data_IF_043640223381
#
_entry.id   IF_043640223381
#
_cell.length_a   1.000
_cell.length_b   1.000
_cell.length_c   1.000
_cell.angle_alpha   90.00
_cell.angle_beta   90.00
_cell.angle_gamma   90.00
#
_symmetry.space_group_name_H-M   'P 1'
#
loop_
_entity.id
_entity.type
_entity.pdbx_description
1 polymer ?
#
# COMPACT_ATOMS: atom_id res chain seq x y z
N UNK A 1 -20.47 -6.61 25.34
CA UNK A 1 -19.30 -5.51 24.16
C UNK A 1 -20.41 -4.33 23.84
N UNK A 2 -22.06 -4.62 23.25
CA UNK A 2 -23.11 -3.95 22.73
C UNK A 2 -22.80 -2.70 23.57
N UNK A 3 -22.81 -2.22 24.74
CA UNK A 3 -23.37 -0.76 25.27
C UNK A 3 -22.08 0.03 25.67
N UNK A 4 -21.03 -0.30 25.89
CA UNK A 4 -20.31 0.74 25.66
C UNK A 4 -19.79 1.61 24.31
N UNK A 5 -19.72 0.26 23.17
CA UNK A 5 -19.41 0.68 21.93
C UNK A 5 -20.68 1.87 21.37
N UNK A 6 -22.10 1.58 22.04
CA UNK A 6 -23.00 1.67 21.76
C UNK A 6 -22.77 3.40 22.25
N UNK A 7 -22.66 3.57 23.55
CA UNK A 7 -22.30 4.82 24.15
C UNK A 7 -21.64 5.74 23.24
N UNK A 8 -20.24 4.85 22.70
CA UNK A 8 -19.28 5.94 22.39
C UNK A 8 -20.22 6.47 20.94
N UNK A 9 -21.13 5.56 20.12
CA UNK A 9 -21.62 5.36 18.87
C UNK A 9 -23.15 6.66 19.38
N UNK A 10 -23.46 7.10 20.35
CA UNK A 10 -24.32 7.75 20.87
C UNK A 10 -24.65 9.46 21.35
N UNK A 11 -23.29 9.81 20.92
CA UNK A 11 -22.73 11.02 20.89
C UNK A 11 -23.35 11.18 19.85
N UNK A 12 -24.43 12.21 19.23
CA UNK A 12 -24.73 12.97 18.10
C UNK A 12 -23.89 13.71 18.12
N UNK A 13 -23.27 13.26 17.15
CA UNK A 13 -22.49 14.50 16.24
C UNK A 13 -21.89 13.73 14.97
N UNK A 14 -22.50 14.46 14.03
CA UNK A 14 -22.01 14.40 12.63
C UNK A 14 -21.59 13.46 11.72
N UNK A 15 -22.96 12.25 11.79
CA UNK A 15 -22.49 11.58 10.55
C UNK A 15 -23.15 11.81 9.38
N UNK A 16 -24.65 12.56 9.39
CA UNK A 16 -24.97 13.42 8.36
C UNK A 16 -24.50 15.08 8.08
N UNK A 17 -23.00 15.28 8.48
CA UNK A 17 -22.52 16.91 8.01
C UNK A 17 -21.49 16.29 7.39
N UNK A 18 -21.16 14.92 7.32
CA UNK A 18 -19.87 14.36 6.74
C UNK A 18 -20.58 13.78 5.18
N UNK A 19 -21.16 13.36 5.24
CA UNK A 19 -21.69 12.43 4.39
C UNK A 19 -22.78 13.57 3.09
N UNK A 20 -23.11 14.99 3.34
CA UNK A 20 -23.06 15.90 2.57
C UNK A 20 -21.92 16.48 2.04
N UNK A 21 -20.31 16.55 2.46
CA UNK A 21 -19.53 17.16 2.02
C UNK A 21 -18.66 16.44 0.96
N UNK A 22 -18.79 15.36 0.59
CA UNK A 22 -17.95 14.48 -0.16
C UNK A 22 -18.73 14.79 -1.92
N UNK A 23 -19.81 15.00 -2.26
CA UNK A 23 -19.83 15.78 -3.45
C UNK A 23 -19.87 16.43 -3.85
N UNK A 24 -19.10 17.51 -3.68
CA UNK A 24 -18.81 18.95 -4.41
C UNK A 24 -17.22 18.79 -5.22
N UNK A 25 -17.15 18.88 -6.29
CA UNK A 25 -16.19 19.43 -7.35
C UNK A 25 -15.65 21.10 -6.85
N UNK A 26 -14.78 21.07 -7.14
CA UNK A 26 -14.05 22.60 -8.11
C UNK A 26 -13.07 22.30 -8.68
N UNK A 27 -12.70 22.32 -10.61
CA UNK A 27 -12.62 23.69 -11.30
C UNK A 27 -10.97 23.16 -10.79
N UNK A 28 -9.67 23.57 -12.23
CA UNK A 28 -9.22 23.77 -12.50
C UNK A 28 -8.56 24.67 -12.29
N UNK A 29 -6.71 24.55 -12.09
CA UNK A 29 -5.60 25.47 -12.72
C UNK A 29 -4.06 24.54 -13.04
N UNK A 30 -3.91 25.08 -13.89
CA UNK A 30 -2.99 24.50 -15.47
C UNK A 30 -1.68 25.23 -13.97
N UNK A 31 -0.55 25.07 -15.06
CA UNK A 31 0.57 25.63 -14.69
C UNK A 31 1.59 24.37 -13.89
N UNK A 32 3.37 24.05 -14.74
CA UNK A 32 4.13 24.39 -15.54
C UNK A 32 5.04 23.57 -16.42
N UNK A 33 4.84 23.32 -17.54
CA UNK A 33 6.06 22.30 -18.62
C UNK A 33 7.16 23.13 -17.79
N UNK A 34 8.14 22.69 -17.25
CA UNK A 34 9.45 23.54 -17.71
C UNK A 34 10.23 22.86 -19.08
N UNK A 35 10.52 22.97 -19.88
CA UNK A 35 10.91 23.03 -21.29
C UNK A 35 12.72 22.97 -20.97
N UNK A 36 13.41 22.22 -21.02
CA UNK A 36 15.04 22.22 -21.07
C UNK A 36 15.92 22.75 -22.44
N UNK A 37 16.44 23.73 -22.51
CA UNK A 37 16.93 24.01 -23.53
C UNK A 37 18.21 23.66 -23.65
N UNK A 38 18.81 22.56 -24.52
CA UNK A 38 20.11 22.67 -25.17
C UNK A 38 20.90 23.53 -25.32
N UNK A 39 22.13 24.05 -24.45
CA UNK A 39 22.88 24.90 -25.05
C UNK A 39 24.32 23.46 -26.05
N UNK A 40 24.23 24.13 -26.87
CA UNK A 40 25.20 23.33 -28.21
C UNK A 40 26.34 23.13 -27.53
N UNK A 41 27.14 22.31 -27.55
CA UNK A 41 28.78 22.41 -28.00
C UNK A 41 29.04 20.61 -28.25
N UNK A 42 29.31 20.37 -29.24
CA UNK A 42 29.43 19.08 -29.88
C UNK A 42 30.53 18.43 -29.36
N UNK A 43 30.16 17.54 -28.42
CA UNK A 43 31.81 16.39 -28.01
C UNK A 43 31.03 15.31 -29.20
N UNK A 44 31.69 15.23 -29.71
CA UNK A 44 31.59 13.84 -30.47
C UNK A 44 32.43 12.61 -29.80
N UNK A 45 31.77 12.41 -28.62
CA UNK A 45 31.94 11.46 -27.98
C UNK A 45 30.84 10.37 -28.35
N UNK A 46 31.13 9.87 -29.10
CA UNK A 46 30.22 8.43 -29.65
C UNK A 46 29.89 7.29 -28.57
N UNK A 47 28.87 7.38 -27.75
CA UNK A 47 29.52 6.28 -26.73
C UNK A 47 29.80 4.81 -27.28
N UNK A 48 30.53 4.57 -26.85
CA UNK A 48 30.78 3.14 -27.48
C UNK A 48 29.95 1.89 -27.82
N UNK A 49 29.95 1.10 -28.55
CA UNK A 49 29.09 0.01 -28.81
C UNK A 49 28.79 -0.76 -27.78
N UNK A 50 28.01 -1.01 -27.21
CA UNK A 50 27.92 -2.30 -26.19
C UNK A 50 28.80 -3.40 -26.21
N UNK A 51 28.45 -4.26 -27.74
CA UNK A 51 29.65 -5.29 -28.09
C UNK A 51 31.08 -4.82 -27.83
N UNK A 52 31.46 -3.83 -27.72
CA UNK A 52 32.84 -3.79 -27.67
C UNK A 52 33.32 -3.47 -26.49
N UNK A 53 31.92 -3.58 -25.23
CA UNK A 53 33.10 -3.87 -23.86
C UNK A 53 32.75 -4.97 -23.24
N UNK A 54 33.57 -5.13 -22.13
CA UNK A 54 33.64 -6.48 -21.63
C UNK A 54 32.09 -7.14 -21.38
N UNK A 55 31.52 -8.03 -21.24
CA UNK A 55 29.89 -8.39 -20.95
C UNK A 55 29.46 -8.35 -19.84
N UNK A 56 30.70 -8.34 -18.81
CA UNK A 56 30.16 -7.53 -17.08
C UNK A 56 29.25 -6.41 -17.09
N UNK A 57 30.29 -5.31 -18.12
CA UNK A 57 29.80 -3.89 -17.92
C UNK A 57 28.80 -3.80 -18.79
N UNK A 58 28.89 -3.98 -20.10
CA UNK A 58 27.60 -4.17 -21.01
C UNK A 58 26.34 -4.51 -20.21
N UNK A 59 26.28 -5.42 -19.43
CA UNK A 59 25.21 -6.26 -18.91
C UNK A 59 24.77 -5.81 -17.34
N UNK A 60 25.76 -4.61 -16.44
CA UNK A 60 25.85 -3.97 -16.05
C UNK A 60 24.97 -2.53 -16.84
N UNK A 61 25.20 -2.07 -17.80
CA UNK A 61 24.66 -0.73 -18.23
C UNK A 61 23.07 -1.09 -18.69
N UNK A 62 23.21 -2.48 -19.07
CA UNK A 62 21.59 -2.93 -19.44
C UNK A 62 20.59 -3.24 -17.91
N UNK A 63 21.20 -3.60 -17.34
CA UNK A 63 20.43 -3.80 -15.75
C UNK A 63 19.88 -2.88 -15.23
N UNK A 64 20.25 -1.59 -15.42
CA UNK A 64 19.68 0.03 -15.43
C UNK A 64 18.15 0.42 -16.12
N UNK A 65 18.42 -0.35 -17.41
CA UNK A 65 17.26 -0.03 -18.59
C UNK A 65 15.90 -0.79 -17.95
N UNK A 66 14.86 -0.33 -18.06
CA UNK A 66 13.44 -0.51 -17.41
C UNK A 66 13.14 -1.67 -19.07
N UNK A 67 12.35 -2.21 -19.01
CA UNK A 67 11.49 -3.25 -19.89
C UNK A 67 11.53 -2.47 -21.59
N UNK A 68 10.95 -1.20 -21.48
CA UNK A 68 10.86 -0.75 -22.56
C UNK A 68 12.00 -0.24 -23.21
N UNK A 69 12.79 0.00 -22.71
CA UNK A 69 14.25 0.58 -22.97
C UNK A 69 15.23 -0.62 -23.36
N UNK A 70 15.02 -1.88 -22.71
CA UNK A 70 15.49 -3.22 -23.14
C UNK A 70 14.87 -3.75 -24.19
N UNK A 71 13.66 -3.33 -24.94
CA UNK A 71 12.98 -3.60 -25.80
C UNK A 71 13.51 -3.19 -27.29
N UNK A 72 13.83 -1.45 -26.91
CA UNK A 72 14.41 -1.18 -27.91
C UNK A 72 16.03 -1.19 -27.81
N UNK A 73 16.84 -1.42 -27.10
CA UNK A 73 17.71 -2.02 -27.09
C UNK A 73 18.01 -3.24 -27.96
N UNK A 74 16.95 -4.20 -27.86
CA UNK A 74 17.21 -5.42 -28.17
C UNK A 74 17.14 -4.92 -29.90
N UNK A 75 16.85 -4.00 -30.76
CA UNK A 75 16.98 -3.84 -31.70
C UNK A 75 18.33 -3.18 -32.62
N UNK A 76 19.79 -3.33 -31.50
CA UNK A 76 20.54 -3.41 -32.01
C UNK A 76 21.59 -3.87 -31.02
N UNK A 77 21.66 -4.66 -30.16
CA UNK A 77 21.95 -5.52 -29.44
C UNK A 77 21.15 -6.50 -28.85
N UNK A 78 21.08 -7.13 -29.85
CA UNK A 78 20.04 -8.64 -29.70
C UNK A 78 20.44 -9.54 -28.82
N UNK A 79 21.51 -10.55 -28.66
CA UNK A 79 22.00 -11.23 -28.01
C UNK A 79 22.05 -10.49 -25.93
N UNK A 80 22.57 -9.37 -25.80
CA UNK A 80 22.45 -8.71 -24.88
C UNK A 80 21.75 -8.51 -24.56
N UNK A 81 20.51 -7.85 -24.91
CA UNK A 81 18.87 -7.70 -24.30
C UNK A 81 18.27 -8.57 -24.32
N UNK A 82 18.58 -9.72 -24.99
CA UNK A 82 17.86 -11.08 -24.46
C UNK A 82 18.51 -12.00 -23.69
N UNK A 83 19.10 -11.19 -22.95
CA UNK A 83 19.72 -12.33 -21.86
C UNK A 83 19.05 -12.32 -20.79
N UNK A 84 18.17 -13.58 -19.99
CA UNK A 84 17.63 -13.95 -19.21
C UNK A 84 17.65 -13.57 -17.97
N UNK A 85 19.10 -13.20 -17.31
CA UNK A 85 19.24 -12.59 -15.70
C UNK A 85 18.75 -11.50 -15.66
N UNK A 86 18.34 -10.69 -16.75
CA UNK A 86 18.24 -9.08 -16.97
C UNK A 86 16.72 -9.01 -16.85
N UNK A 87 15.81 -10.17 -17.71
CA UNK A 87 14.80 -10.23 -17.85
C UNK A 87 13.83 -10.65 -16.56
N UNK A 88 14.79 -11.57 -15.70
CA UNK A 88 14.58 -12.26 -14.36
C UNK A 88 14.71 -10.93 -13.23
N UNK A 89 15.88 -10.12 -13.15
CA UNK A 89 15.71 -9.39 -12.25
C UNK A 89 14.41 -8.25 -12.37
N UNK A 90 13.75 -8.17 -13.76
CA UNK A 90 12.97 -7.05 -13.88
C UNK A 90 11.83 -7.72 -13.00
N UNK A 91 11.44 -8.76 -13.88
CA UNK A 91 10.54 -9.82 -13.45
C UNK A 91 10.07 -9.39 -11.75
N UNK A 92 11.12 -9.95 -10.67
CA UNK A 92 11.55 -9.70 -9.79
C UNK A 92 11.74 -8.79 -8.86
N UNK A 93 12.19 -7.72 -9.98
CA UNK A 93 11.40 -5.97 -9.18
C UNK A 93 10.21 -5.54 -9.22
N UNK A 94 9.49 -5.77 -9.92
CA UNK A 94 8.21 -5.33 -10.39
C UNK A 94 7.26 -6.46 -9.59
N UNK A 95 7.67 -8.14 -9.76
CA UNK A 95 6.68 -8.43 -9.23
C UNK A 95 7.61 -9.60 -7.90
N UNK A 96 7.80 -9.30 -6.99
CA UNK A 96 8.58 -10.07 -6.29
C UNK A 96 8.11 -11.60 -5.72
N UNK A 97 6.79 -11.83 -5.91
CA UNK A 97 6.25 -12.92 -5.63
C UNK A 97 5.18 -13.34 -7.20
N UNK A 98 5.23 -14.77 -7.27
CA UNK A 98 4.18 -14.95 -8.39
C UNK A 98 4.20 -16.55 -8.39
N UNK A 99 3.45 -17.07 -8.39
CA UNK A 99 3.54 -18.88 -8.00
C UNK A 99 4.84 -19.91 -8.91
N UNK A 100 4.79 -19.06 -10.41
CA UNK A 100 5.03 -19.53 -11.12
C UNK A 100 6.61 -19.47 -11.27
N UNK A 101 7.34 -18.85 -10.37
CA UNK A 101 8.79 -18.74 -10.09
C UNK A 101 8.99 -19.93 -9.72
N UNK A 102 8.23 -20.93 -8.64
CA UNK A 102 9.02 -22.06 -7.68
C UNK A 102 8.57 -23.15 -8.47
N UNK A 103 7.87 -23.24 -10.04
CA UNK A 103 7.80 -24.53 -10.80
C UNK A 103 9.21 -24.80 -11.48
N UNK A 104 9.45 -26.00 -11.54
CA UNK A 104 10.48 -26.31 -12.09
C UNK A 104 10.55 -26.53 -13.45
N UNK A 105 9.28 -25.96 -14.35
CA UNK A 105 9.26 -25.63 -15.40
C UNK A 105 10.39 -24.67 -16.21
N UNK A 106 11.34 -24.98 -17.06
CA UNK A 106 11.30 -23.57 -17.60
C UNK A 106 10.81 -22.76 -18.61
N UNK A 107 10.71 -21.75 -18.76
CA UNK A 107 10.02 -20.21 -19.53
C UNK A 107 11.30 -19.61 -19.64
N UNK A 108 10.55 -18.48 -20.30
CA UNK A 108 11.40 -17.57 -20.59
C UNK A 108 10.90 -16.10 -19.86
N UNK A 109 12.32 -15.48 -18.66
CA UNK A 109 11.63 -14.07 -18.39
C UNK A 109 11.09 -12.84 -19.22
N UNK A 110 11.73 -13.14 -20.44
CA UNK A 110 11.31 -11.82 -21.32
C UNK A 110 9.59 -12.23 -21.50
N UNK A 111 9.20 -13.61 -21.88
CA UNK A 111 7.44 -13.83 -22.06
C UNK A 111 7.19 -13.61 -20.63
N UNK A 112 7.77 -13.86 -19.91
CA UNK A 112 6.79 -14.59 -18.02
C UNK A 112 7.02 -12.79 -18.03
N UNK A 113 7.68 -11.86 -18.36
CA UNK A 113 7.80 -10.15 -17.88
C UNK A 113 6.15 -9.88 -19.00
N UNK A 114 6.19 -10.43 -20.28
CA UNK A 114 5.19 -9.70 -20.86
C UNK A 114 3.80 -10.23 -20.48
N UNK A 115 3.46 -11.59 -19.95
CA UNK A 115 2.24 -12.01 -19.52
C UNK A 115 2.15 -11.57 -17.92
N UNK A 116 2.79 -11.03 -17.01
CA UNK A 116 3.02 -10.83 -16.22
C UNK A 116 2.07 -8.93 -16.48
N UNK A 117 3.17 -8.42 -17.22
CA UNK A 117 2.55 -6.69 -17.53
C UNK A 117 1.19 -6.44 -18.06
N UNK A 118 0.60 -7.61 -19.09
CA UNK A 118 -0.28 -8.06 -19.51
C UNK A 118 -1.78 -8.28 -18.57
N UNK A 119 -1.07 -9.05 -17.48
CA UNK A 119 -1.83 -9.06 -16.41
C UNK A 119 -2.09 -8.16 -15.28
N UNK A 120 -1.34 -7.22 -14.89
CA UNK A 120 -0.86 -6.08 -14.05
C UNK A 120 -1.91 -4.99 -14.86
N UNK A 121 -1.96 -4.62 -16.21
CA UNK A 121 -2.65 -3.54 -16.89
C UNK A 121 -3.90 -4.28 -17.25
N UNK A 122 -4.22 -4.87 -16.76
CA UNK A 122 -5.97 -5.91 -17.26
C UNK A 122 -6.20 -5.69 -15.62
N UNK A 123 -5.25 -5.90 -14.42
CA UNK A 123 -5.41 -5.77 -12.70
C UNK A 123 -5.87 -4.34 -12.40
N UNK A 124 -5.36 -3.41 -13.02
CA UNK A 124 -5.76 -2.11 -12.79
C UNK A 124 -6.46 -1.52 -13.38
N UNK A 125 -6.90 -2.12 -14.84
CA UNK A 125 -8.47 -1.91 -15.16
C UNK A 125 -9.61 -2.37 -14.52
N UNK A 126 -9.72 -3.73 -13.89
CA UNK A 126 -10.17 -4.27 -13.56
C UNK A 126 -9.87 -5.46 -12.82
N UNK A 127 -9.91 -5.60 -11.36
CA UNK A 127 -9.27 -6.30 -10.52
C UNK A 127 -9.79 -7.70 -10.51
N UNK A 128 -10.86 -8.03 -11.46
CA UNK A 128 -11.27 -9.30 -11.20
C UNK A 128 -10.74 -9.82 -12.47
N UNK A 129 -10.71 -9.22 -13.36
CA UNK A 129 -10.68 -9.78 -15.11
C UNK A 129 -8.58 -10.11 -14.77
N UNK A 130 -8.19 -9.23 -14.19
CA UNK A 130 -6.85 -9.25 -14.14
C UNK A 130 -6.37 -10.27 -13.30
N UNK A 131 -6.85 -10.70 -12.06
CA UNK A 131 -7.10 -11.86 -10.88
C UNK A 131 -7.46 -13.42 -11.90
N UNK A 132 -8.56 -13.34 -12.59
CA UNK A 132 -8.74 -14.79 -13.70
C UNK A 132 -7.44 -14.78 -14.90
N UNK A 133 -7.33 -13.41 -15.22
CA UNK A 133 -5.71 -13.50 -15.68
C UNK A 133 -4.51 -14.76 -15.57
N UNK A 134 -4.40 -13.98 -14.44
CA UNK A 134 -2.87 -14.87 -13.32
C UNK A 134 -3.42 -15.82 -13.41
N UNK A 135 -4.43 -16.33 -12.86
CA UNK A 135 -4.81 -17.86 -12.75
C UNK A 135 -4.80 -18.61 -14.00
N UNK A 136 -5.41 -17.96 -14.64
CA UNK A 136 -5.68 -19.05 -15.95
C UNK A 136 -4.94 -19.18 -16.73
N UNK A 137 -3.59 -18.26 -16.65
CA UNK A 137 -2.28 -18.74 -17.40
C UNK A 137 -1.15 -19.32 -16.73
N UNK A 138 -1.59 -19.56 -15.27
CA UNK A 138 -0.56 -20.04 -14.41
C UNK A 138 0.63 -19.36 -13.75
N UNK A 139 0.05 -18.45 -13.60
CA UNK A 139 1.17 -17.22 -13.21
C UNK A 139 1.32 -17.38 -11.50
N UNK A 140 -0.28 -17.50 -11.33
CA UNK A 140 -0.31 -17.04 -9.78
C UNK A 140 -1.33 -18.70 -9.37
N UNK A 141 -0.70 -19.41 -8.26
CA UNK A 141 -2.18 -19.85 -7.69
C UNK A 141 -3.47 -19.60 -6.90
N UNK A 142 -4.62 -20.09 -7.33
CA UNK A 142 -5.46 -19.37 -6.59
C UNK A 142 -6.12 -19.86 -5.21
N UNK A 143 -4.91 -19.43 -4.29
CA UNK A 143 -4.72 -19.79 -2.86
C UNK A 143 -5.07 -18.67 -2.45
N UNK A 144 -5.61 -18.65 -1.10
CA UNK A 144 -5.67 -17.27 -0.02
C UNK A 144 -4.12 -16.62 0.05
N UNK A 145 -3.19 -17.92 0.43
CA UNK A 145 -1.44 -17.72 1.02
C UNK A 145 -0.77 -17.09 -0.43
N UNK A 146 -1.00 -17.56 -1.47
CA UNK A 146 -0.68 -17.28 -2.43
C UNK A 146 -0.65 -15.68 -3.38
N UNK A 147 -2.22 -15.83 -2.95
CA UNK A 147 -2.61 -14.55 -3.39
C UNK A 147 -2.15 -13.46 -2.64
N UNK A 148 -2.17 -13.45 -1.41
CA UNK A 148 -1.51 -12.41 0.13
C UNK A 148 -0.21 -12.41 -0.45
N UNK A 149 0.83 -13.20 -0.92
CA UNK A 149 2.27 -13.26 -1.22
C UNK A 149 2.60 -12.56 -2.18
N UNK A 150 1.62 -12.12 -3.35
CA UNK A 150 1.57 -11.35 -4.54
C UNK A 150 1.10 -9.75 -4.30
N UNK A 151 0.56 -9.64 -3.84
CA UNK A 151 -0.20 -8.53 -2.89
C UNK A 151 0.71 -7.80 -2.23
N UNK A 152 1.71 -8.26 -1.42
CA UNK A 152 2.71 -8.58 -0.37
C UNK A 152 3.57 -7.67 -1.29
N UNK A 153 4.15 -8.58 -1.97
CA UNK A 153 5.36 -8.65 -2.82
C UNK A 153 5.80 -7.46 -4.36
N UNK A 154 4.44 -7.05 -4.96
CA UNK A 154 3.99 -6.33 -5.91
C UNK A 154 3.88 -4.48 -6.09
N UNK A 155 4.75 -3.97 -6.16
CA UNK A 155 4.57 -2.69 -6.47
C UNK A 155 3.80 -1.94 -7.28
N UNK A 156 3.62 -2.36 -8.60
CA UNK A 156 2.69 -1.95 -9.72
C UNK A 156 1.20 -1.86 -10.00
N UNK A 157 0.47 -2.36 -9.03
CA UNK A 157 -0.75 -2.62 -8.70
C UNK A 157 -1.47 -1.23 -7.97
N UNK A 158 -2.70 -1.38 -8.96
CA UNK A 158 -3.53 -0.11 -8.32
C UNK A 158 -3.93 -0.29 -6.95
N UNK A 159 -3.91 0.39 -5.89
CA UNK A 159 -4.02 0.39 -4.86
C UNK A 159 -6.11 0.35 -4.71
N UNK A 160 -6.41 1.11 -5.25
CA UNK A 160 -7.43 1.04 -5.51
C UNK A 160 -8.60 -0.68 -6.00
N UNK A 161 -7.84 -1.15 -6.86
CA UNK A 161 -8.21 -2.48 -7.31
C UNK A 161 -8.21 -3.94 -6.19
N UNK A 162 -6.46 -2.92 -6.01
CA UNK A 162 -6.61 -4.30 -4.58
C UNK A 162 -8.02 -3.95 -3.54
N UNK A 163 -8.03 -2.73 -3.05
CA UNK A 163 -8.77 -2.87 -1.73
C UNK A 163 -10.15 -3.75 -2.34
N UNK A 164 -10.80 -3.11 -3.66
CA UNK A 164 -11.79 -3.57 -4.75
C UNK A 164 -11.61 -5.36 -4.40
N UNK A 165 -10.33 -5.94 -4.49
CA UNK A 165 -10.83 -7.04 -4.94
C UNK A 165 -10.19 -8.16 -3.44
N UNK A 166 -9.45 -7.49 -2.43
CA UNK A 166 -9.92 -7.60 -1.19
C UNK A 166 -11.24 -7.51 -0.31
N UNK A 167 -11.90 -6.68 -1.07
CA UNK A 167 -13.30 -6.95 -0.22
C UNK A 167 -14.03 -8.27 -0.21
N UNK A 168 -14.11 -8.71 -1.94
CA UNK A 168 -14.50 -9.68 -2.38
C UNK A 168 -14.02 -11.02 -1.52
N UNK A 169 -12.50 -11.30 -1.57
CA UNK A 169 -11.55 -11.84 -1.23
C UNK A 169 -11.58 -12.00 0.44
N UNK A 170 -11.78 -11.88 1.58
CA UNK A 170 -11.65 -11.72 2.59
C UNK A 170 -10.79 -12.56 3.36
N UNK A 171 -11.02 -13.80 2.94
CA UNK A 171 -9.88 -14.54 2.97
C UNK A 171 -8.45 -14.43 2.58
N UNK A 172 -7.94 -13.83 1.64
CA UNK A 172 -7.20 -13.06 0.53
C UNK A 172 -6.33 -12.32 1.97
N UNK A 173 -7.40 -11.27 2.29
CA UNK A 173 -7.31 -9.79 2.97
C UNK A 173 -6.71 -10.52 4.25
N UNK A 174 -7.62 -11.66 4.79
CA UNK A 174 -6.38 -12.02 5.98
C UNK A 174 -5.46 -12.57 6.30
N UNK A 175 -4.44 -13.52 5.35
CA UNK A 175 -2.87 -13.57 5.05
C UNK A 175 -2.23 -12.39 4.76
N UNK A 176 -3.16 -11.50 4.08
CA UNK A 176 -2.55 -9.93 3.40
C UNK A 176 -1.95 -9.44 4.93
N UNK A 177 -3.02 -9.46 6.01
CA UNK A 177 -2.53 -9.27 7.27
C UNK A 177 -1.96 -9.24 8.21
N UNK A 178 -1.80 -11.08 8.06
CA UNK A 178 -0.76 -12.28 8.57
C UNK A 178 0.91 -11.63 8.51
N UNK A 179 0.49 -11.36 6.53
CA UNK A 179 2.45 -11.36 6.37
C UNK A 179 2.77 -9.66 6.84
N UNK A 180 2.53 -8.91 7.37
CA UNK A 180 2.64 -7.44 7.85
C UNK A 180 3.11 -8.00 9.52
N UNK A 181 4.65 -7.27 9.68
CA UNK A 181 4.97 -7.33 10.82
C UNK A 181 5.09 -5.52 11.03
N UNK A 182 4.44 -5.91 13.02
CA UNK A 182 4.48 -5.09 13.40
C UNK A 182 5.24 -4.57 14.55
N UNK A 183 5.69 -5.66 14.57
CA UNK A 183 6.78 -6.04 15.75
C UNK A 183 7.98 -4.58 16.35
N UNK A 184 7.73 -4.13 17.74
CA UNK A 184 8.66 -2.78 17.71
C UNK A 184 8.10 -1.55 17.50
N UNK A 185 7.06 -1.57 16.58
CA UNK A 185 6.53 -0.21 16.28
C UNK A 185 5.52 0.27 17.36
N UNK A 186 5.47 1.28 17.28
CA UNK A 186 4.46 2.17 18.20
C UNK A 186 2.68 2.02 17.29
N UNK A 187 1.77 1.85 18.23
CA UNK A 187 0.83 1.59 18.02
C UNK A 187 -0.02 2.81 16.66
N UNK A 188 0.19 3.64 16.71
CA UNK A 188 0.16 5.22 15.82
C UNK A 188 0.65 4.47 14.31
N UNK A 189 1.99 4.18 14.56
CA UNK A 189 3.30 3.76 13.14
C UNK A 189 2.72 2.78 12.71
N UNK A 190 2.34 1.51 13.45
CA UNK A 190 2.15 0.69 12.76
C UNK A 190 0.50 0.27 11.95
N UNK A 191 -0.03 1.86 12.45
CA UNK A 191 -1.55 1.82 11.97
C UNK A 191 -1.49 2.27 10.44
N UNK A 192 -0.57 3.47 10.54
CA UNK A 192 -0.49 4.09 9.63
C UNK A 192 0.49 2.97 8.53
N UNK A 193 1.48 2.49 8.82
CA UNK A 193 1.89 1.57 7.78
C UNK A 193 1.09 0.29 7.37
N UNK A 194 -0.22 -0.11 8.11
CA UNK A 194 -1.14 -0.97 7.51
C UNK A 194 -2.00 -0.08 6.75
N UNK A 195 -2.40 1.46 7.10
CA UNK A 195 -3.23 1.71 5.82
C UNK A 195 -2.63 2.03 4.61
N UNK A 196 -1.19 2.42 4.45
CA UNK A 196 -0.01 2.72 3.32
C UNK A 196 -0.49 1.08 2.22
N UNK A 197 -0.50 -0.50 3.06
CA UNK A 197 -0.76 -1.42 1.74
C UNK A 197 -2.08 -1.36 1.52
N UNK A 198 -3.18 -1.18 2.45
CA UNK A 198 -4.29 -1.99 1.95
C UNK A 198 -5.08 -0.82 2.32
N UNK A 199 -5.15 0.48 2.14
CA UNK A 199 -5.89 1.79 1.95
C UNK A 199 -7.14 2.01 2.40
N UNK A 200 -7.32 3.21 2.94
CA UNK A 200 -8.49 3.31 3.80
C UNK A 200 -9.83 3.18 3.29
N UNK A 201 -10.85 2.47 3.64
CA UNK A 201 -11.95 2.65 2.57
C UNK A 201 -12.42 4.47 2.79
N UNK A 202 -12.79 4.74 1.78
CA UNK A 202 -13.53 6.57 1.89
C UNK A 202 -14.67 6.47 2.74
N UNK A 203 -15.46 5.46 3.05
CA UNK A 203 -16.56 5.70 3.80
C UNK A 203 -15.74 5.03 5.08
N UNK A 204 -16.93 5.42 6.42
CA UNK A 204 -16.34 5.01 7.57
C UNK A 204 -17.78 3.90 8.17
N UNK A 205 -17.47 2.87 6.80
CA UNK A 205 -18.22 1.70 7.08
C UNK A 205 -18.15 0.46 7.41
N UNK A 206 -18.79 -0.75 7.25
CA UNK A 206 -18.33 -1.92 8.06
C UNK A 206 -17.04 -2.56 7.63
N UNK A 207 -16.69 -1.92 6.50
CA UNK A 207 -15.27 -2.35 6.12
C UNK A 207 -14.29 -1.84 7.01
N UNK A 208 -13.99 -0.80 7.28
CA UNK A 208 -12.99 0.28 8.54
C UNK A 208 -13.48 -0.57 9.62
N UNK A 209 -14.29 -1.15 9.86
CA UNK A 209 -14.24 -2.06 11.12
C UNK A 209 -13.65 -3.29 11.11
N UNK A 210 -14.03 -3.69 9.83
CA UNK A 210 -12.92 -5.38 9.71
C UNK A 210 -11.79 -5.30 9.64
N UNK A 211 -11.27 -4.49 8.68
CA UNK A 211 -9.63 -3.49 8.38
C UNK A 211 -8.94 -3.68 9.79
N UNK A 212 -9.73 -3.05 11.08
CA UNK A 212 -9.16 -2.43 12.52
C UNK A 212 -9.62 -3.88 13.10
N UNK A 213 -10.57 -5.00 13.23
CA UNK A 213 -10.32 -6.29 13.54
C UNK A 213 -9.19 -7.00 13.20
N UNK A 214 -9.42 -6.90 11.99
CA UNK A 214 -7.84 -8.02 11.60
C UNK A 214 -6.50 -7.27 12.03
N UNK A 215 -6.57 -5.94 12.33
CA UNK A 215 -5.41 -5.63 11.91
C UNK A 215 -5.04 -5.42 13.67
N UNK A 216 -5.98 -5.50 14.65
CA UNK A 216 -5.70 -5.60 16.07
C UNK A 216 -5.00 -6.63 16.34
N UNK A 217 -5.40 -8.00 15.47
CA UNK A 217 -5.66 -9.33 16.21
C UNK A 217 -3.83 -9.24 15.72
N UNK A 218 -3.53 -8.86 14.53
CA UNK A 218 -2.74 -9.03 14.16
C UNK A 218 -1.31 -8.02 14.81
N UNK A 219 -1.56 -7.21 15.42
CA UNK A 219 -0.64 -6.15 16.40
C UNK A 219 -0.75 -6.98 17.72
N UNK A 220 -1.76 -7.24 18.40
CA UNK A 220 -1.02 -8.17 19.26
C UNK A 220 -0.08 -9.27 19.23
N UNK A 221 -0.39 -10.26 18.36
CA UNK A 221 0.39 -11.02 17.84
C UNK A 221 1.95 -11.04 17.62
N UNK A 222 2.16 -9.56 17.18
CA UNK A 222 3.61 -9.23 16.11
C UNK A 222 3.93 -8.87 17.98
N UNK A 223 3.31 -8.06 19.33
CA UNK A 223 3.59 -7.64 20.37
C UNK A 223 2.97 -8.48 21.67
N UNK A 224 3.50 -9.45 21.96
CA UNK A 224 2.79 -10.29 22.91
C UNK A 224 3.20 -9.84 24.07
N UNK A 225 4.45 -9.24 24.34
CA UNK A 225 5.40 -8.62 25.38
C UNK A 225 4.39 -7.15 26.30
N UNK A 226 3.36 -6.45 25.48
CA UNK A 226 2.49 -5.66 25.88
C UNK A 226 1.02 -6.36 26.36
N UNK A 227 1.00 -7.18 26.47
CA UNK A 227 -0.05 -7.74 27.02
C UNK A 227 -1.49 -7.14 26.93
N UNK A 228 -1.36 -6.99 25.51
CA UNK A 228 -2.71 -6.16 24.87
C UNK A 228 -3.84 -6.81 24.47
N UNK A 229 -5.20 -6.76 24.79
CA UNK A 229 -6.08 -7.53 24.20
C UNK A 229 -6.83 -7.17 22.26
N UNK A 230 -6.72 -7.93 21.54
CA UNK A 230 -7.67 -7.32 20.52
C UNK A 230 -8.94 -5.99 20.48
N UNK A 231 -9.16 -6.43 21.90
CA UNK A 231 -10.59 -5.49 21.79
C UNK A 231 -10.19 -3.76 22.17
N UNK A 232 -8.80 -4.45 22.84
CA UNK A 232 -7.76 -2.57 23.47
C UNK A 232 -7.53 -2.40 22.03
N UNK A 233 -6.71 -2.55 21.30
CA UNK A 233 -6.18 -2.07 20.06
C UNK A 233 -7.30 -1.59 19.33
N UNK A 234 -8.49 -2.32 19.58
CA UNK A 234 -9.26 -2.16 18.44
C UNK A 234 -9.85 -0.43 18.55
N UNK A 235 -10.51 -0.71 19.80
CA UNK A 235 -10.70 1.15 20.28
C UNK A 235 -9.86 1.80 20.31
N UNK A 236 -8.67 1.95 20.83
CA UNK A 236 -7.39 2.69 20.42
C UNK A 236 -7.01 2.94 19.06
N UNK A 237 -7.18 2.45 17.75
CA UNK A 237 -7.38 2.50 16.63
C UNK A 237 -8.58 3.52 16.38
N UNK A 238 -9.55 3.22 16.77
CA UNK A 238 -10.70 3.86 16.48
C UNK A 238 -10.50 5.30 16.92
N UNK A 239 -9.99 5.40 18.24
CA UNK A 239 -10.07 6.81 18.71
C UNK A 239 -8.89 7.65 18.04
N UNK A 240 -7.73 7.07 17.62
CA UNK A 240 -6.70 7.41 16.56
C UNK A 240 -7.05 7.80 15.50
N UNK A 241 -8.23 6.92 14.84
CA UNK A 241 -8.41 7.69 13.57
C UNK A 241 -9.80 8.99 13.83
N UNK A 242 -10.12 8.91 14.33
CA UNK A 242 -11.62 9.81 14.91
C UNK A 242 -10.25 11.35 15.49
N UNK A 243 -9.38 11.46 16.18
CA UNK A 243 -7.93 12.54 16.65
C UNK A 243 -7.44 13.01 15.01
N UNK A 244 -6.78 11.97 14.57
CA UNK A 244 -6.25 12.70 13.40
C UNK A 244 -7.15 13.21 12.24
N UNK A 245 -8.23 12.48 11.90
CA UNK A 245 -9.51 13.20 11.21
C UNK A 245 -9.77 14.82 11.89
N UNK A 246 -10.51 14.57 13.57
CA UNK A 246 -10.71 16.13 13.94
C UNK A 246 -9.20 16.73 13.62
N UNK A 247 -7.57 16.57 14.19
CA UNK A 247 -6.87 17.58 13.87
C UNK A 247 -6.24 18.10 12.60
N UNK A 248 -6.80 17.12 11.17
CA UNK A 248 -6.68 17.52 10.04
C UNK A 248 -7.59 18.53 9.63
N UNK A 249 -8.69 18.37 9.89
CA UNK A 249 -10.04 18.80 9.03
C UNK A 249 -9.96 20.10 9.13
N UNK A 250 -9.95 20.78 8.19
CA UNK A 250 -10.16 22.82 8.21
C UNK A 250 -11.21 22.80 8.45
N UNK A 251 -12.53 21.81 8.63
CA UNK A 251 -14.30 22.28 8.77
C UNK A 251 -14.01 22.35 10.83
N UNK A 252 -12.81 21.59 11.23
CA UNK A 252 -12.94 21.71 12.65
C UNK A 252 -12.34 22.55 13.51
N UNK A 253 -12.56 23.72 13.60
CA UNK A 253 -12.24 24.76 13.99
C UNK A 253 -11.96 24.63 15.63
N UNK A 254 -12.62 24.11 16.36
CA UNK A 254 -11.82 23.64 17.71
C UNK A 254 -11.77 22.35 17.68
N UNK A 255 -10.08 21.96 17.98
CA UNK A 255 -9.18 20.95 17.62
C UNK A 255 -9.53 20.36 19.23
N UNK A 256 -9.82 19.11 19.18
CA UNK A 256 -9.65 18.36 20.57
C UNK A 256 -7.77 18.54 20.90
N UNK A 257 -8.32 18.98 22.53
CA UNK A 257 -7.06 18.61 23.10
C UNK A 257 -6.25 17.75 23.47
N UNK A 258 -5.30 17.72 23.75
CA UNK A 258 -4.32 16.69 24.70
C UNK A 258 -5.32 15.72 25.61
N UNK A 259 -5.72 16.65 26.69
CA UNK A 259 -6.45 16.80 27.96
C UNK A 259 -8.25 16.31 27.85
N UNK A 260 -8.51 15.97 26.51
CA UNK A 260 -9.59 15.57 26.24
C UNK A 260 -9.53 14.54 25.56
N UNK A 261 -8.49 14.39 24.57
CA UNK A 261 -8.62 12.40 24.12
C UNK A 261 -8.04 11.94 25.03
N UNK A 262 -7.49 12.33 26.24
CA UNK A 262 -7.11 11.22 27.52
C UNK A 262 -7.97 10.95 28.10
N UNK A 263 -8.63 12.55 28.56
CA UNK A 263 -10.27 11.90 28.93
C UNK A 263 -11.15 11.21 27.93
N UNK A 264 -11.34 11.35 27.05
CA UNK A 264 -11.98 10.33 25.89
C UNK A 264 -11.64 8.97 26.18
N UNK A 265 -10.35 8.78 25.76
CA UNK A 265 -9.91 7.65 25.75
C UNK A 265 -10.28 6.62 27.10
N UNK A 266 -9.62 7.49 28.18
CA UNK A 266 -9.50 6.75 29.30
C UNK A 266 -10.81 6.32 30.45
N UNK A 267 -12.26 6.64 29.29
CA UNK A 267 -13.40 6.58 29.75
C UNK A 267 -13.77 5.32 28.94
N UNK A 268 -13.33 5.17 27.99
CA UNK A 268 -13.15 4.24 27.13
C UNK A 268 -12.55 2.30 27.67
N UNK A 269 -11.36 3.14 28.27
CA UNK A 269 -10.35 2.15 28.56
C UNK A 269 -9.80 2.67 29.81
N UNK A 270 -10.22 2.31 30.73
CA UNK A 270 -10.17 2.39 32.19
C UNK A 270 -8.84 1.26 32.72
N UNK A 271 -7.75 1.00 31.73
CA UNK A 271 -6.48 0.35 32.08
C UNK A 271 -4.85 0.56 32.38
N UNK A 272 -5.27 1.92 31.05
CA UNK A 272 -3.75 2.75 30.69
C UNK A 272 -3.68 4.15 31.63
N UNK A 273 -2.21 4.20 31.94
CA UNK A 273 -2.11 5.08 32.55
C UNK A 273 -2.08 6.18 31.15
N UNK A 274 -2.42 7.55 32.19
CA UNK A 274 -2.34 8.83 31.15
C UNK A 274 -1.11 9.23 30.07
N UNK A 275 0.09 9.02 30.65
CA UNK A 275 1.18 9.03 29.76
C UNK A 275 1.23 8.71 28.50
N UNK A 276 0.70 6.88 28.45
CA UNK A 276 0.51 6.30 27.28
C UNK A 276 -0.50 6.79 25.98
N UNK A 277 -1.71 7.56 26.85
CA UNK A 277 -2.57 8.21 25.86
C UNK A 277 -2.50 9.78 25.54
N UNK A 278 -1.14 10.23 26.46
CA UNK A 278 -0.17 11.59 26.29
C UNK A 278 0.70 11.39 24.86
N UNK A 279 1.16 10.23 24.94
CA UNK A 279 2.08 9.86 23.63
C UNK A 279 1.53 9.77 22.38
N UNK A 280 0.30 8.97 22.72
CA UNK A 280 -0.39 8.51 21.19
C UNK A 280 -0.99 9.61 20.43
N UNK A 281 -1.42 10.83 21.23
CA UNK A 281 -2.24 12.12 20.66
C UNK A 281 -0.75 13.07 20.35
N UNK A 282 0.31 13.03 21.07
CA UNK A 282 1.89 13.79 20.23
C UNK A 282 2.02 13.34 19.37
N UNK A 283 1.61 11.76 19.22
CA UNK A 283 2.58 10.94 17.59
C UNK A 283 1.38 11.70 16.09
N UNK A 284 -0.16 11.46 17.18
CA UNK A 284 -0.81 12.20 15.90
C UNK A 284 -0.53 13.36 15.78
N UNK A 285 -0.09 14.36 16.61
CA UNK A 285 -0.09 15.75 16.43
C UNK A 285 1.21 16.00 15.74
N UNK A 286 2.14 15.45 15.96
CA UNK A 286 3.27 15.57 15.09
C UNK A 286 3.82 15.14 13.46
N UNK A 287 3.32 13.58 13.82
CA UNK A 287 3.26 12.63 12.65
C UNK A 287 2.33 12.99 11.31
N UNK A 288 1.04 13.41 12.06
CA UNK A 288 -0.02 13.90 11.00
C UNK A 288 -0.55 12.64 10.78
N UNK A 289 -1.46 12.65 9.76
CA UNK A 289 -2.77 11.64 9.64
C UNK A 289 -2.54 10.08 9.33
N UNK A 290 -3.56 9.31 10.24
CA UNK A 290 -3.60 8.09 9.66
C UNK A 290 -3.19 7.16 8.53
N UNK A 291 -4.45 7.48 7.91
CA UNK A 291 -4.66 7.04 6.78
C UNK A 291 -5.06 8.35 5.77
N UNK A 292 -4.34 9.22 5.53
CA UNK A 292 -4.66 10.14 4.17
C UNK A 292 -5.14 9.27 2.86
N UNK A 293 -5.56 10.18 2.36
CA UNK A 293 -6.83 9.40 0.75
C UNK A 293 -5.54 9.69 0.03
N UNK A 294 -5.28 8.67 -0.75
CA UNK A 294 -4.08 8.73 -1.40
C UNK A 294 -4.31 8.92 -2.74
N UNK A 295 -5.73 9.46 -2.93
CA UNK A 295 -6.49 9.36 -4.05
C UNK A 295 -6.38 10.90 -4.76
N UNK A 296 -6.21 12.23 -3.81
CA UNK A 296 -5.60 13.07 -4.41
C UNK A 296 -4.10 13.69 -5.28
#
# INVERSE_FOLDING_TARGET
>A
MGQAVRRFMLLDFEVDMILRYLAMEPEHNSIYTKEWEVGGETLSNKFPDLNDLPPELSLEVLSHLNATDLCLASCVWQELAADEILWQSLCRNQWGYVSIYEEKKKFSYRKLYMDLDEGTLTFNSDAHKGMDYFISRGLLLDRPDEIASFFHHTHCLHPRQMRIYLDSRRDVLEKLVELQDYGNLFLPQALRRFFQTIQAPNDRGNYLQTLLEKFSRQFCQCNPHLTLTPDVVYILCFSLILLSVDLTSPHVKNKMSKREFIRNVRNALQRFDDELYGHLYDDIYLDGHIAPNTED
#
